data_IF_948625332199
#
_entry.id   IF_948625332199
#
_cell.length_a   1.000
_cell.length_b   1.000
_cell.length_c   1.000
_cell.angle_alpha   90.00
_cell.angle_beta   90.00
_cell.angle_gamma   90.00
#
_symmetry.space_group_name_H-M   'P 1'
#
loop_
_entity.id
_entity.type
_entity.pdbx_description
1 polymer ?
#
# COMPACT_ATOMS: atom_id res chain seq x y z
N UNK A 1 -0.90 -13.17 1.17
CA UNK A 1 -0.88 -12.22 2.34
C UNK A 1 -2.66 -12.70 3.02
N UNK A 2 -2.37 -13.28 4.19
CA UNK A 2 -3.61 -13.32 4.92
C UNK A 2 -4.20 -11.96 5.04
N UNK A 3 -5.64 -11.73 4.70
CA UNK A 3 -6.20 -10.59 4.19
C UNK A 3 -7.73 -10.45 5.51
N UNK A 4 -7.58 -10.30 6.29
CA UNK A 4 -8.74 -10.13 7.25
C UNK A 4 -10.18 -9.83 6.62
N UNK A 5 -10.97 -10.22 6.52
CA UNK A 5 -12.58 -9.77 5.57
C UNK A 5 -12.92 -8.32 5.98
N UNK A 6 -12.57 -7.74 7.35
CA UNK A 6 -12.50 -6.26 7.62
C UNK A 6 -11.69 -5.87 7.36
N UNK A 7 -10.70 -5.89 6.56
CA UNK A 7 -9.39 -5.38 5.96
C UNK A 7 -9.76 -5.74 4.32
N UNK A 8 -10.53 -6.34 3.71
CA UNK A 8 -11.09 -6.42 2.57
C UNK A 8 -11.92 -5.64 2.07
N UNK A 9 -10.93 -4.36 1.47
CA UNK A 9 -11.61 -3.27 0.98
C UNK A 9 -11.28 -3.84 -1.25
N UNK A 10 -12.56 -3.72 -1.27
CA UNK A 10 -12.64 -4.36 -3.52
C UNK A 10 -13.48 -3.37 -3.97
N UNK A 11 -13.90 -2.24 -3.69
CA UNK A 11 -14.40 -0.96 -3.92
C UNK A 11 -13.51 -0.02 -4.96
N UNK A 12 -13.96 -0.20 -6.26
CA UNK A 12 -12.22 1.00 -6.48
C UNK A 12 -12.31 2.50 -6.02
N UNK A 13 -13.80 3.04 -6.22
CA UNK A 13 -13.92 4.49 -5.61
C UNK A 13 -12.98 4.99 -4.43
N UNK A 14 -13.12 3.58 -3.81
CA UNK A 14 -12.23 4.06 -2.01
C UNK A 14 -11.07 3.42 -2.47
N UNK A 15 -10.71 2.79 -3.19
CA UNK A 15 -8.89 2.17 -3.64
C UNK A 15 -8.18 3.48 -4.12
N UNK A 16 -9.02 4.19 -4.71
CA UNK A 16 -8.53 5.18 -5.98
C UNK A 16 -8.83 6.42 -5.31
N UNK A 17 -10.00 6.68 -3.96
CA UNK A 17 -9.35 7.79 -3.18
C UNK A 17 -8.30 7.58 -2.65
N UNK A 18 -7.77 6.59 -1.78
CA UNK A 18 -6.58 6.01 -1.09
C UNK A 18 -5.19 6.40 -1.93
N UNK A 19 -5.62 6.21 -3.02
CA UNK A 19 -4.46 6.33 -3.83
C UNK A 19 -3.43 8.05 -3.93
N UNK A 20 -5.14 8.33 -4.46
CA UNK A 20 -4.82 10.28 -4.27
C UNK A 20 -4.65 10.75 -3.16
N UNK A 21 -4.60 10.29 -1.58
CA UNK A 21 -4.92 10.80 -0.78
C UNK A 21 -3.53 10.71 0.04
N UNK A 22 -2.92 9.46 -0.48
CA UNK A 22 -1.68 8.91 -0.14
C UNK A 22 -0.83 8.66 -0.78
N UNK A 23 -0.43 9.41 -1.70
CA UNK A 23 0.11 9.46 -2.68
C UNK A 23 1.90 8.81 -2.97
N UNK A 24 2.27 8.42 -2.13
CA UNK A 24 3.91 8.70 -1.64
C UNK A 24 3.41 6.71 -1.72
N UNK A 25 3.87 6.02 -2.69
CA UNK A 25 3.70 4.51 -2.87
C UNK A 25 4.76 3.97 -2.99
N UNK A 26 5.04 2.84 -2.63
CA UNK A 26 6.18 2.23 -2.66
C UNK A 26 6.88 1.01 -3.76
N UNK A 27 7.52 1.30 -5.15
CA UNK A 27 7.60 0.79 -6.31
C UNK A 27 8.32 -0.29 -5.98
N UNK A 28 8.12 -2.15 -6.12
CA UNK A 28 8.74 -2.67 -5.79
C UNK A 28 8.91 -3.62 -7.01
N UNK A 29 10.20 -3.82 -7.31
CA UNK A 29 10.82 -4.53 -8.96
C UNK A 29 11.38 -5.90 -8.20
N UNK A 30 11.71 -6.86 -9.33
CA UNK A 30 12.41 -7.98 -8.92
C UNK A 30 13.71 -8.27 -9.91
N UNK A 31 14.85 -7.57 -9.79
CA UNK A 31 16.00 -8.04 -11.09
C UNK A 31 16.43 -9.07 -10.39
N UNK A 32 17.39 -8.77 -11.27
CA UNK A 32 19.07 -9.74 -11.32
C UNK A 32 19.84 -10.00 -9.04
N UNK A 33 19.63 -8.87 -8.94
CA UNK A 33 20.09 -8.54 -7.67
C UNK A 33 18.99 -9.07 -6.50
N UNK A 34 17.81 -9.11 -7.06
CA UNK A 34 17.01 -9.44 -6.12
C UNK A 34 15.64 -8.34 -5.95
N UNK A 35 14.99 -8.20 -4.69
CA UNK A 35 14.18 -7.06 -4.73
C UNK A 35 14.90 -5.87 -4.14
N UNK A 36 13.91 -4.73 -4.80
CA UNK A 36 14.14 -3.86 -4.67
C UNK A 36 13.26 -2.62 -4.54
N UNK A 37 12.78 -2.15 -3.26
CA UNK A 37 11.44 -1.15 -3.24
C UNK A 37 11.90 -0.22 -3.30
N UNK A 38 11.84 1.34 -4.17
CA UNK A 38 11.64 2.83 -4.04
C UNK A 38 10.63 3.61 -4.04
N UNK A 39 10.27 4.30 -2.91
CA UNK A 39 9.37 5.23 -2.91
C UNK A 39 9.47 6.07 -3.92
N UNK A 40 8.48 6.25 -4.19
CA UNK A 40 7.84 7.13 -5.52
C UNK A 40 6.56 8.07 -5.45
N UNK A 41 6.28 9.18 -5.66
CA UNK A 41 5.04 9.95 -6.19
C UNK A 41 4.70 9.04 -6.95
N UNK A 42 3.69 8.74 -6.36
CA UNK A 42 2.20 8.72 -8.01
C UNK A 42 1.24 9.30 -8.01
N UNK A 43 0.51 9.53 -9.35
CA UNK A 43 -0.63 10.45 -9.88
C UNK A 43 -1.45 8.88 -10.46
N UNK A 44 -2.45 9.10 -9.55
CA UNK A 44 -3.84 7.96 -10.32
C UNK A 44 -4.40 8.56 -11.53
N UNK A 45 -4.33 8.48 -12.58
CA UNK A 45 -5.19 8.71 -13.67
C UNK A 45 -6.29 7.61 -14.09
N UNK A 46 -7.55 7.93 -13.48
CA UNK A 46 -8.84 6.55 -13.82
C UNK A 46 -9.16 7.22 -15.64
N UNK A 47 -8.71 7.63 -15.87
CA UNK A 47 -8.92 7.75 -17.88
C UNK A 47 -8.73 6.83 -18.66
N UNK A 48 -7.27 6.39 -18.05
CA UNK A 48 -6.30 5.62 -18.84
C UNK A 48 -6.21 4.00 -18.45
N UNK A 49 -6.61 3.45 -19.58
CA UNK A 49 -6.43 1.89 -18.91
C UNK A 49 -7.64 1.31 -18.23
N UNK A 50 -8.41 -0.04 -17.94
CA UNK A 50 -9.30 -0.93 -17.78
C UNK A 50 -9.52 -0.83 -16.04
N UNK A 51 -8.35 -0.38 -15.50
CA UNK A 51 -8.43 -0.08 -13.90
C UNK A 51 -7.77 1.16 -13.79
N UNK A 52 -7.66 2.15 -14.64
CA UNK A 52 -6.56 2.90 -14.18
C UNK A 52 -5.37 3.01 -14.21
N UNK A 53 -4.54 3.90 -14.73
CA UNK A 53 -3.30 4.36 -14.12
C UNK A 53 -2.20 4.91 -13.59
N UNK A 54 -1.09 4.42 -13.18
CA UNK A 54 -0.35 5.26 -12.06
C UNK A 54 0.77 5.92 -12.90
N UNK A 55 1.11 7.39 -12.61
CA UNK A 55 2.05 8.08 -13.55
C UNK A 55 3.40 8.41 -12.11
N UNK A 56 4.23 7.78 -12.82
CA UNK A 56 5.28 8.42 -12.11
C UNK A 56 6.15 9.15 -12.64
N UNK A 57 7.01 10.15 -12.32
CA UNK A 57 8.74 10.07 -13.07
C UNK A 57 10.07 10.63 -12.00
N UNK A 58 11.06 10.03 -12.45
CA UNK A 58 12.08 9.85 -11.94
C UNK A 58 13.26 10.95 -12.50
N UNK A 59 14.16 11.32 -11.59
CA UNK A 59 15.17 11.74 -12.68
C UNK A 59 16.17 10.58 -13.61
N UNK A 60 16.54 11.04 -14.92
CA UNK A 60 17.17 9.96 -15.55
C UNK A 60 18.51 8.80 -15.39
N UNK A 61 18.87 10.01 -14.16
CA UNK A 61 20.01 9.28 -13.56
C UNK A 61 19.57 8.10 -12.32
N UNK A 62 18.41 7.74 -11.64
CA UNK A 62 17.96 7.10 -11.17
C UNK A 62 17.49 5.80 -11.97
N UNK A 63 18.26 4.40 -11.92
CA UNK A 63 18.41 3.44 -12.19
C UNK A 63 16.73 2.96 -12.39
N UNK A 64 16.06 3.01 -11.83
CA UNK A 64 14.48 2.47 -11.74
C UNK A 64 13.45 2.58 -12.89
N UNK A 65 13.57 3.28 -13.43
CA UNK A 65 12.88 3.59 -14.64
C UNK A 65 13.70 2.31 -15.58
N UNK A 66 14.51 1.85 -15.89
CA UNK A 66 15.11 0.44 -16.46
C UNK A 66 14.61 -0.38 -15.60
N UNK A 67 15.07 -0.57 -14.56
CA UNK A 67 14.24 -1.75 -13.84
C UNK A 67 13.53 -2.12 -13.67
N UNK A 68 12.02 -0.97 -13.56
CA UNK A 68 10.56 -1.37 -13.47
C UNK A 68 10.42 -1.65 -15.78
N UNK A 69 11.24 -1.59 -16.10
CA UNK A 69 10.85 -1.64 -17.46
C UNK A 69 10.22 -2.89 -17.78
N UNK A 70 9.49 -3.31 -18.96
CA UNK A 70 8.59 -4.48 -19.51
C UNK A 70 8.99 -5.84 -18.66
N UNK A 71 8.19 -5.48 -17.44
CA UNK A 71 7.87 -6.42 -16.43
C UNK A 71 6.81 -5.80 -15.66
N UNK A 72 6.03 -6.68 -14.68
CA UNK A 72 5.40 -6.85 -13.85
C UNK A 72 5.69 -6.28 -12.30
N UNK A 73 5.30 -5.29 -11.86
CA UNK A 73 5.97 -4.13 -10.69
C UNK A 73 4.50 -4.53 -9.56
N UNK A 74 5.13 -4.27 -7.99
CA UNK A 74 4.19 -3.93 -7.25
C UNK A 74 3.92 -2.71 -6.57
N UNK A 75 2.90 -2.34 -6.55
CA UNK A 75 3.08 -0.52 -6.00
C UNK A 75 2.50 -0.65 -4.77
N UNK A 76 2.46 -0.24 -3.56
CA UNK A 76 1.85 -0.17 -2.49
C UNK A 76 1.72 1.26 -1.47
N UNK A 77 0.16 1.59 -1.59
CA UNK A 77 0.37 2.31 -0.74
C UNK A 77 -0.04 2.14 0.60
N UNK A 78 0.39 3.18 1.12
CA UNK A 78 0.23 2.89 2.93
C UNK A 78 -0.53 4.49 3.84
N UNK A 79 -1.55 3.94 3.93
CA UNK A 79 -2.53 5.00 4.67
C UNK A 79 -2.00 5.23 5.98
N UNK A 80 -3.46 5.48 7.12
CA UNK A 80 -3.25 5.34 8.34
C UNK A 80 -2.99 4.05 8.90
N UNK A 81 -2.44 3.76 9.85
CA UNK A 81 -2.01 2.70 10.65
C UNK A 81 -1.86 3.08 12.17
N UNK A 82 -1.80 1.87 13.03
CA UNK A 82 -1.84 2.22 14.36
C UNK A 82 -2.23 0.63 15.31
N UNK A 83 -0.85 0.71 16.50
CA UNK A 83 -1.11 -0.34 17.17
C UNK A 83 -2.33 -0.12 18.28
N UNK A 84 -3.26 -1.30 18.09
CA UNK A 84 -4.13 -1.63 19.26
C UNK A 84 -4.48 -2.33 20.32
N UNK A 85 -3.88 -1.20 21.23
CA UNK A 85 -3.65 -2.10 22.53
C UNK A 85 -4.69 -3.08 23.37
N UNK A 86 -4.98 -3.75 24.00
CA UNK A 86 -5.52 -4.19 24.57
C UNK A 86 -6.02 -4.06 25.83
N UNK A 87 -5.52 -3.13 26.33
CA UNK A 87 -5.31 -3.00 27.71
C UNK A 87 -6.16 -1.14 27.39
N UNK A 88 -6.36 -1.10 26.40
CA UNK A 88 -7.59 0.44 26.25
C UNK A 88 -9.23 -0.13 26.05
N UNK A 89 -9.49 -1.45 26.32
CA UNK A 89 -10.62 -1.84 26.69
C UNK A 89 -11.20 -1.91 27.76
N UNK A 90 -12.04 -1.41 28.29
CA UNK A 90 -12.61 -1.70 29.91
C UNK A 90 -12.53 -3.38 30.66
N UNK A 91 -13.15 -4.01 29.38
CA UNK A 91 -13.39 -5.12 29.97
C UNK A 91 -12.29 -6.56 29.87
N UNK A 92 -11.16 -5.56 29.63
CA UNK A 92 -9.38 -6.21 29.38
C UNK A 92 -9.24 -7.31 30.91
N UNK A 93 -9.62 -6.52 31.70
CA UNK A 93 -9.52 -7.02 33.36
C UNK A 93 -10.13 -8.13 33.53
N UNK A 94 -11.06 -8.30 33.31
CA UNK A 94 -12.32 -8.98 33.35
C UNK A 94 -12.57 -10.00 33.09
N UNK A 95 -12.29 -10.38 30.96
CA UNK A 95 -12.08 -11.44 30.21
C UNK A 95 -11.04 -11.70 29.96
N UNK A 96 -10.33 -11.03 29.64
CA UNK A 96 -8.43 -11.42 29.36
C UNK A 96 -8.50 -11.82 27.69
N UNK A 97 -10.34 -11.62 26.80
CA UNK A 97 -10.25 -12.01 25.57
C UNK A 97 -9.84 -11.27 24.55
N UNK A 98 -9.32 -9.73 24.66
CA UNK A 98 -8.63 -8.95 23.89
C UNK A 98 -7.44 -9.22 23.54
N UNK A 99 -6.90 -9.39 22.17
CA UNK A 99 -5.10 -9.51 22.46
C UNK A 99 -4.33 -8.24 21.09
N UNK A 100 -3.62 -8.04 21.85
CA UNK A 100 -3.32 -6.79 20.63
C UNK A 100 -3.45 -7.15 19.50
N UNK A 101 -3.35 -5.81 17.99
CA UNK A 101 -4.05 -6.23 17.02
C UNK A 101 -3.16 -5.00 16.23
N UNK A 102 -3.28 -4.61 15.14
CA UNK A 102 -2.84 -3.26 14.85
C UNK A 102 -4.04 -3.32 13.41
N UNK A 103 -4.48 -2.02 13.23
CA UNK A 103 -5.07 -1.47 12.25
C UNK A 103 -4.32 -0.95 11.32
N UNK A 104 -4.64 -1.00 10.53
CA UNK A 104 -3.87 -0.49 8.71
C UNK A 104 -5.30 -0.28 7.80
N UNK A 105 -4.66 0.75 6.78
CA UNK A 105 -5.45 0.77 5.59
C UNK A 105 -4.16 1.07 4.28
#
# INVERSE_FOLDING_TARGET
>A
MYLPAHFDENRPEVLHELMRDHPLGQLVTHGPDGLDANPLPFEFDASKGTQGSLLAHVARANPVWQQAADQPVLVIFQAAQGYISPNWYPSKPEHHRHVPTWNYQ
#
